data_IF_292030787859
#
_entry.id   IF_292030787859
#
_cell.length_a   1.000
_cell.length_b   1.000
_cell.length_c   1.000
_cell.angle_alpha   90.00
_cell.angle_beta   90.00
_cell.angle_gamma   90.00
#
_symmetry.space_group_name_H-M   'P 1'
#
loop_
_entity.id
_entity.type
_entity.pdbx_description
1 polymer ?
#
# COMPACT_ATOMS: atom_id res chain seq x y z
N UNK A 1 -1.11 11.06 -15.92
CA UNK A 1 -1.34 11.59 -14.53
C UNK A 1 -0.73 10.24 -13.47
N UNK A 2 -0.05 10.70 -12.67
CA UNK A 2 0.55 9.52 -11.60
C UNK A 2 0.10 9.22 -10.85
N UNK A 3 0.14 7.77 -10.71
CA UNK A 3 -0.80 7.18 -10.13
C UNK A 3 -0.69 6.98 -8.51
N UNK A 4 -1.10 7.68 -7.87
CA UNK A 4 -1.00 8.11 -6.64
C UNK A 4 -1.42 7.11 -5.53
N UNK A 5 -1.54 6.39 -4.35
CA UNK A 5 -1.84 5.95 -3.74
C UNK A 5 -1.76 5.90 -1.76
N UNK A 6 -2.89 6.21 -1.09
CA UNK A 6 -2.80 6.32 0.08
C UNK A 6 -2.48 5.01 1.08
N UNK A 7 -1.49 4.89 2.10
CA UNK A 7 -2.00 3.79 2.89
C UNK A 7 -1.83 4.87 4.37
N UNK A 8 -2.80 4.38 5.24
CA UNK A 8 -3.57 4.99 6.25
C UNK A 8 -2.92 3.94 7.78
N UNK A 9 -2.48 4.52 8.36
CA UNK A 9 -1.99 3.68 9.83
C UNK A 9 -2.84 4.44 11.15
N UNK A 10 -3.22 3.32 11.84
CA UNK A 10 -3.83 4.00 12.96
C UNK A 10 -2.59 3.27 14.24
N UNK A 11 -2.09 4.02 14.94
CA UNK A 11 -1.04 3.49 16.04
C UNK A 11 -1.59 3.94 17.51
N UNK A 12 -1.17 2.97 18.27
CA UNK A 12 -0.64 3.06 19.40
C UNK A 12 0.25 4.36 20.04
N UNK A 13 -0.20 5.42 20.50
CA UNK A 13 0.98 6.19 20.48
C UNK A 13 1.88 6.22 22.43
N UNK A 14 2.84 5.64 22.58
CA UNK A 14 3.65 5.70 23.77
C UNK A 14 4.43 7.24 24.36
N UNK A 15 4.50 7.28 25.46
CA UNK A 15 5.08 8.39 25.32
C UNK A 15 6.76 8.24 26.11
N UNK A 16 7.37 7.07 25.82
CA UNK A 16 8.31 6.71 26.43
C UNK A 16 8.91 5.57 25.67
N UNK A 17 8.05 4.48 24.95
CA UNK A 17 8.15 3.25 24.76
C UNK A 17 8.04 3.63 22.84
N UNK A 18 8.15 2.59 22.00
CA UNK A 18 7.76 3.34 20.77
C UNK A 18 6.15 2.79 20.42
N UNK A 19 5.92 3.27 19.21
CA UNK A 19 4.32 3.19 19.53
C UNK A 19 3.83 2.39 18.42
N UNK A 20 3.04 1.69 18.73
CA UNK A 20 2.99 0.41 17.57
C UNK A 20 1.65 0.75 16.59
N UNK A 21 1.92 -0.15 15.89
CA UNK A 21 0.69 -0.10 14.74
C UNK A 21 -0.56 -1.08 15.21
N UNK A 22 -1.72 -0.34 15.26
CA UNK A 22 -2.71 -1.36 15.47
C UNK A 22 -3.87 -2.03 14.31
N UNK A 23 -3.54 -1.32 13.29
CA UNK A 23 -3.52 -1.47 11.90
C UNK A 23 -3.74 -0.65 11.12
N UNK A 24 -3.90 -0.75 9.62
CA UNK A 24 -4.02 -0.02 8.65
C UNK A 24 -5.14 -0.25 7.26
N UNK A 25 -5.61 0.70 6.73
CA UNK A 25 -6.20 0.42 5.57
C UNK A 25 -5.46 1.27 4.30
N UNK A 26 -6.04 1.07 3.24
CA UNK A 26 -5.88 1.66 1.23
C UNK A 26 -6.92 2.30 0.87
N UNK A 27 -6.59 3.29 0.40
CA UNK A 27 -7.24 3.70 -0.19
C UNK A 27 -6.20 4.38 -1.68
N UNK A 28 -6.77 4.41 -2.99
CA UNK A 28 -6.00 4.54 -4.09
C UNK A 28 -6.42 3.40 -5.40
N UNK A 29 -5.85 4.02 -6.29
CA UNK A 29 -6.34 2.91 -7.63
C UNK A 29 -5.60 1.34 -7.29
N UNK A 30 -4.82 0.77 -6.57
CA UNK A 30 -4.04 -0.32 -6.15
C UNK A 30 -4.76 -0.53 -4.61
N UNK A 31 -5.56 -0.03 -4.04
CA UNK A 31 -7.18 -0.41 -3.25
C UNK A 31 -7.61 -1.61 -3.77
N UNK A 32 -8.24 -2.45 -2.42
CA UNK A 32 -9.40 -3.33 -3.18
C UNK A 32 -10.44 -3.03 -2.35
N UNK A 33 -12.19 -3.57 -2.93
CA UNK A 33 -13.23 -2.76 -2.48
C UNK A 33 -13.13 -1.54 -1.95
N UNK A 34 -14.17 -1.51 -0.93
CA UNK A 34 -14.01 -0.34 0.07
C UNK A 34 -13.05 0.79 -0.64
N UNK A 35 -11.81 0.63 -0.42
CA UNK A 35 -10.57 1.66 -0.27
C UNK A 35 -10.82 2.15 -2.04
N UNK A 36 -11.32 1.39 -2.94
CA UNK A 36 -10.92 1.45 -4.12
C UNK A 36 -11.91 2.22 -4.57
N UNK A 37 -13.42 1.82 -4.09
CA UNK A 37 -14.73 2.27 -4.23
C UNK A 37 -14.64 4.37 -3.77
N UNK A 38 -14.09 4.29 -2.66
CA UNK A 38 -13.81 5.42 -1.81
C UNK A 38 -13.17 6.37 -2.59
N UNK A 39 -11.58 5.58 -3.25
CA UNK A 39 -11.03 6.72 -4.31
C UNK A 39 -12.26 7.28 -5.32
N UNK A 40 -12.40 6.10 -6.07
CA UNK A 40 -12.94 6.80 -7.07
C UNK A 40 -14.69 7.36 -7.46
N UNK A 41 -15.01 7.54 -5.92
CA UNK A 41 -16.49 8.55 -5.73
C UNK A 41 -15.33 9.69 -5.50
N UNK A 42 -14.58 9.69 -4.56
CA UNK A 42 -13.53 11.36 -4.44
C UNK A 42 -13.12 11.98 -5.73
N UNK A 43 -12.50 10.72 -6.79
CA UNK A 43 -12.52 11.68 -8.27
C UNK A 43 -13.88 11.98 -8.79
N UNK A 44 -14.45 11.23 -8.88
CA UNK A 44 -16.02 11.35 -9.35
C UNK A 44 -16.64 13.19 -9.08
N UNK A 45 -16.58 13.22 -7.31
CA UNK A 45 -17.00 14.20 -6.86
C UNK A 45 -15.88 15.72 -6.58
N UNK A 46 -14.99 16.28 -7.59
CA UNK A 46 -14.09 16.90 -6.72
C UNK A 46 -14.44 17.88 -5.93
N UNK A 47 -13.33 18.41 -4.67
CA UNK A 47 -14.13 19.06 -3.80
C UNK A 47 -15.20 19.05 -2.56
N UNK A 48 -16.06 18.15 -3.28
CA UNK A 48 -16.82 17.26 -2.42
C UNK A 48 -16.69 16.67 -1.48
N UNK A 49 -16.34 16.80 0.08
CA UNK A 49 -15.79 15.48 1.36
C UNK A 49 -16.71 14.41 0.67
N UNK A 50 -16.41 13.56 0.75
CA UNK A 50 -16.35 11.93 1.03
C UNK A 50 -16.14 11.33 2.11
N UNK A 51 -16.90 10.44 2.99
CA UNK A 51 -16.28 10.09 4.04
C UNK A 51 -17.05 8.36 4.15
N UNK A 52 -16.25 8.11 4.78
CA UNK A 52 -16.04 6.02 4.70
C UNK A 52 -15.23 5.67 6.09
N UNK A 53 -16.13 4.57 6.52
CA UNK A 53 -15.39 3.78 7.68
C UNK A 53 -14.79 2.48 7.02
N UNK A 54 -13.32 2.91 7.35
CA UNK A 54 -12.47 1.42 6.70
C UNK A 54 -12.59 0.65 7.88
N UNK A 55 -12.23 -1.02 7.54
CA UNK A 55 -11.79 -2.00 8.60
C UNK A 55 -10.35 -1.89 8.93
N UNK A 56 -9.51 -1.91 9.85
CA UNK A 56 -8.15 -1.67 9.83
C UNK A 56 -8.06 -3.32 9.40
N UNK A 57 -6.79 -3.18 8.91
CA UNK A 57 -6.20 -5.04 8.57
C UNK A 57 -4.49 -5.40 9.23
N UNK A 58 -4.48 -5.88 9.55
CA UNK A 58 -3.06 -6.39 10.07
C UNK A 58 -1.84 -5.98 9.19
N UNK A 59 -0.71 -5.20 9.70
CA UNK A 59 0.59 -4.72 8.97
C UNK A 59 1.40 -5.97 8.04
N UNK A 60 0.99 -7.20 8.80
CA UNK A 60 1.42 -7.98 8.03
C UNK A 60 1.05 -8.81 6.71
N UNK A 61 -0.58 -8.76 6.35
CA UNK A 61 -1.00 -9.25 5.66
C UNK A 61 -1.09 -7.65 4.34
N UNK A 62 -1.44 -6.58 4.47
CA UNK A 62 -1.20 -5.69 4.08
C UNK A 62 0.05 -5.48 3.27
N UNK A 63 1.26 -5.44 3.96
CA UNK A 63 2.43 -5.27 3.18
C UNK A 63 3.33 -6.84 2.01
N UNK A 64 2.19 -7.92 2.40
CA UNK A 64 2.47 -9.18 1.24
C UNK A 64 1.80 -8.82 0.50
N UNK A 65 0.54 -8.66 0.21
CA UNK A 65 -0.60 -7.55 -0.54
C UNK A 65 0.11 -6.89 -1.51
N UNK A 66 0.53 -5.88 -0.61
CA UNK A 66 1.49 -4.45 -1.61
C UNK A 66 2.38 -5.16 -2.38
N UNK A 67 3.81 -5.66 -2.04
CA UNK A 67 4.26 -6.75 -2.49
C UNK A 67 4.37 -7.08 -3.43
N UNK A 68 3.32 -8.36 -3.78
CA UNK A 68 2.86 -8.77 -4.42
C UNK A 68 2.19 -8.55 -5.26
N UNK A 69 1.54 -6.94 -5.29
CA UNK A 69 0.88 -6.06 -6.76
C UNK A 69 2.23 -5.39 -7.34
N UNK A 70 3.18 -4.76 -6.60
CA UNK A 70 4.24 -4.26 -7.20
C UNK A 70 5.03 -5.00 -7.84
N UNK A 71 5.44 -5.87 -7.45
CA UNK A 71 6.02 -7.10 -8.14
C UNK A 71 4.83 -7.62 -9.17
N UNK A 72 4.29 -7.64 -9.57
CA UNK A 72 3.13 -7.92 -10.51
C UNK A 72 3.22 -6.95 -11.91
N UNK A 73 3.88 -5.75 -12.22
CA UNK A 73 4.41 -5.40 -13.22
C UNK A 73 5.86 -5.52 -13.71
N UNK A 74 6.36 -5.94 -12.69
CA UNK A 74 8.17 -6.68 -13.31
C UNK A 74 8.16 -8.03 -14.40
N UNK A 75 6.28 -8.67 -14.62
CA UNK A 75 6.83 -9.99 -15.64
C UNK A 75 7.23 -9.77 -16.72
N UNK A 76 7.90 -8.14 -17.34
CA UNK A 76 9.04 -8.42 -18.67
C UNK A 76 10.34 -7.90 -18.39
N UNK A 77 11.00 -7.68 -17.11
CA UNK A 77 12.60 -7.76 -17.16
C UNK A 77 13.27 -8.05 -15.99
N UNK A 78 13.86 -9.73 -16.04
CA UNK A 78 14.28 -10.31 -15.61
C UNK A 78 15.69 -10.22 -15.96
N UNK A 79 16.51 -8.86 -15.71
CA UNK A 79 18.17 -8.96 -15.41
C UNK A 79 18.89 -10.40 -14.94
N UNK A 80 19.35 -10.60 -15.92
CA UNK A 80 20.40 -11.84 -15.36
C UNK A 80 21.52 -11.26 -14.05
N UNK A 81 21.88 -11.76 -13.11
CA UNK A 81 22.93 -10.93 -12.29
C UNK A 81 24.04 -11.92 -13.07
N UNK A 82 25.43 -10.73 -13.17
CA UNK A 82 26.63 -11.00 -13.44
C UNK A 82 27.03 -12.11 -12.97
N UNK A 83 27.61 -13.34 -13.72
CA UNK A 83 27.98 -14.57 -12.85
C UNK A 83 29.79 -13.56 -12.55
N UNK A 84 29.96 -14.15 -11.19
CA UNK A 84 31.09 -13.57 -10.19
C UNK A 84 32.47 -14.65 -11.41
N UNK A 85 33.63 -13.75 -11.41
CA UNK A 85 34.85 -14.61 -11.83
C UNK A 85 35.33 -15.48 -11.28
N UNK A 86 36.08 -16.44 -11.83
CA UNK A 86 36.68 -17.75 -11.28
C UNK A 86 37.91 -17.13 -10.55
N UNK A 87 37.87 -17.36 -9.16
CA UNK A 87 38.99 -16.92 -8.85
C UNK A 87 40.16 -17.75 -9.08
N UNK A 88 41.72 -17.72 -9.06
CA UNK A 88 42.95 -17.75 -9.52
C UNK A 88 43.08 -19.45 -8.86
#
# INVERSE_FOLDING_TARGET
MDQVSLLISVMDYDRVGHNEIIGVCRVGINAEGLGRDHWNEMLAYPRKPIAHWHSLVEVKKSFKEWQGRAASFDSESTCPSPKPPPTP
#
